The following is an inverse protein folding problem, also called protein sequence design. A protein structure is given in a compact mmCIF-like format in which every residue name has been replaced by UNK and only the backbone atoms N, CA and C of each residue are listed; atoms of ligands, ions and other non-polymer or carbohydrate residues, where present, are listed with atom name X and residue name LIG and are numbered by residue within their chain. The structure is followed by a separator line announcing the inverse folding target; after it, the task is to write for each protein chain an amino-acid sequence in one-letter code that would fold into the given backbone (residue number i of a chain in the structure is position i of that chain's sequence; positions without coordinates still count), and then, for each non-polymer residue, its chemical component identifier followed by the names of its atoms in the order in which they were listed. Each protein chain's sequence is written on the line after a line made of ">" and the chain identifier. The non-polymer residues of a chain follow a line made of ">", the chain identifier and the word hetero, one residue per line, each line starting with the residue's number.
data_IF_941611632602
#
_entry.id   IF_941611632602
#
_cell.length_a   1.000
_cell.length_b   1.000
_cell.length_c   1.000
_cell.angle_alpha   90.00
_cell.angle_beta   90.00
_cell.angle_gamma   90.00
#
_symmetry.space_group_name_H-M   'P 1'
#
loop_
_entity.id
_entity.type
_entity.pdbx_description
1 polymer ?
#
# COMPACT_ATOMS: atom_id res chain seq x y z
N UNK A 1 26.36 10.36 13.69
CA UNK A 1 24.59 10.60 12.96
C UNK A 1 24.41 11.08 14.19
N UNK A 2 23.76 11.87 14.61
CA UNK A 2 22.41 11.70 15.44
C UNK A 2 21.23 11.43 16.02
N UNK A 3 20.65 10.31 16.53
CA UNK A 3 19.48 10.03 16.80
C UNK A 3 18.77 10.98 17.13
N UNK A 4 17.49 10.91 17.01
CA UNK A 4 16.63 11.87 17.47
C UNK A 4 15.32 11.21 18.57
N UNK A 5 15.80 12.12 19.64
CA UNK A 5 14.20 11.12 20.55
C UNK A 5 13.16 11.70 20.50
N UNK A 6 12.22 10.66 20.47
CA UNK A 6 10.74 10.64 20.72
C UNK A 6 10.54 10.20 22.16
N UNK A 7 9.84 11.43 23.32
CA UNK A 7 9.42 11.32 24.56
C UNK A 7 9.39 9.89 24.58
N UNK A 8 9.99 9.62 25.98
CA UNK A 8 9.79 8.07 26.95
C UNK A 8 11.29 7.03 26.22
N UNK A 9 12.22 7.20 25.65
CA UNK A 9 12.65 6.04 26.45
C UNK A 9 13.32 4.73 25.79
N UNK A 10 12.50 5.03 24.60
CA UNK A 10 12.58 3.27 23.73
C UNK A 10 13.27 3.59 22.02
N UNK A 11 14.22 2.38 22.14
CA UNK A 11 14.82 2.99 20.85
C UNK A 11 13.91 2.22 19.74
N UNK A 12 13.18 2.94 18.49
CA UNK A 12 12.50 2.63 17.45
C UNK A 12 13.60 2.53 16.41
N UNK A 13 13.57 0.95 16.77
CA UNK A 13 14.56 0.47 15.05
C UNK A 13 13.45 0.85 14.46
N UNK A 14 13.87 1.49 13.13
CA UNK A 14 13.20 2.13 12.35
C UNK A 14 13.10 0.79 11.04
N UNK A 15 12.75 0.24 11.15
CA UNK A 15 12.85 -1.15 10.40
C UNK A 15 11.84 -2.05 10.26
N UNK A 16 10.75 -1.93 10.73
CA UNK A 16 9.24 -2.40 10.62
C UNK A 16 8.60 -2.38 9.26
N UNK A 17 9.87 -2.35 8.52
CA UNK A 17 8.74 -1.99 6.69
C UNK A 17 8.18 -3.54 6.66
N UNK A 18 6.88 -3.55 6.95
CA UNK A 18 6.14 -4.73 6.40
C UNK A 18 6.88 -5.00 5.13
N UNK A 19 6.78 -6.78 4.98
CA UNK A 19 7.45 -7.15 3.81
C UNK A 19 6.35 -7.30 3.09
N UNK A 20 6.69 -6.20 1.61
CA UNK A 20 5.29 -6.20 1.37
C UNK A 20 5.65 -7.15 -0.44
N UNK A 21 4.76 -7.77 -0.92
CA UNK A 21 5.19 -8.41 -2.22
C UNK A 21 4.13 -7.40 -2.86
N UNK A 22 4.88 -6.65 -4.12
CA UNK A 22 4.25 -5.70 -5.05
C UNK A 22 3.93 -6.63 -6.17
N UNK A 23 2.71 -6.18 -6.70
CA UNK A 23 2.28 -6.95 -8.28
C UNK A 23 1.78 -5.87 -9.31
N UNK A 24 2.43 -5.20 -10.07
CA UNK A 24 1.76 -4.88 -10.89
C UNK A 24 0.64 -4.98 -11.66
N UNK A 25 -0.24 -4.43 -12.07
CA UNK A 25 -1.18 -4.44 -12.95
C UNK A 25 -1.24 -4.81 -14.50
N UNK A 26 -1.91 -5.92 -14.85
CA UNK A 26 -1.88 -6.46 -16.42
C UNK A 26 -2.28 -4.97 -17.35
N UNK A 27 -3.06 -4.21 -16.73
CA UNK A 27 -3.30 -2.86 -17.99
C UNK A 27 -2.24 -1.58 -17.80
N UNK A 28 -1.33 -2.16 -16.87
CA UNK A 28 -0.03 -1.06 -17.17
C UNK A 28 0.60 -0.97 -18.69
N UNK A 29 0.29 0.17 -18.89
CA UNK A 29 0.86 0.41 -20.50
C UNK A 29 1.47 1.77 -20.10
N UNK A 30 1.02 3.04 -20.28
CA UNK A 30 2.26 4.44 -20.36
C UNK A 30 2.19 5.12 -18.77
N UNK A 31 0.97 5.84 -18.35
CA UNK A 31 0.76 6.53 -17.47
C UNK A 31 -0.52 6.11 -16.36
N UNK A 32 -0.90 5.09 -16.57
CA UNK A 32 -1.88 4.26 -15.76
C UNK A 32 -1.30 3.51 -14.66
N UNK A 33 -0.12 2.92 -14.75
CA UNK A 33 -0.15 2.01 -13.86
C UNK A 33 -0.24 1.64 -12.22
N UNK A 34 -0.68 0.77 -11.85
CA UNK A 34 -1.15 0.64 -10.21
C UNK A 34 -0.48 -0.48 -10.06
N UNK A 35 -0.01 -0.12 -8.88
CA UNK A 35 0.31 -1.85 -8.45
C UNK A 35 0.28 -2.21 -6.53
N UNK A 36 -0.10 -3.00 -6.62
CA UNK A 36 -0.85 -3.84 -5.35
C UNK A 36 0.07 -4.44 -4.31
N UNK A 37 0.10 -4.23 -3.28
CA UNK A 37 1.34 -5.10 -2.66
C UNK A 37 0.36 -5.50 -1.21
N UNK A 38 0.67 -6.94 -0.82
CA UNK A 38 0.10 -8.04 0.14
C UNK A 38 1.04 -7.93 1.24
N UNK A 39 0.77 -7.02 2.12
CA UNK A 39 1.79 -7.31 3.76
C UNK A 39 1.11 -8.58 4.55
N UNK A 40 1.25 -8.52 5.73
CA UNK A 40 0.64 -9.05 6.81
C UNK A 40 -0.77 -8.61 7.18
N UNK A 41 -0.45 -7.77 7.58
CA UNK A 41 -1.99 -6.76 8.01
C UNK A 41 -2.87 -6.02 7.09
N UNK A 42 -1.81 -5.48 6.29
CA UNK A 42 -2.62 -4.50 5.14
C UNK A 42 -2.45 -4.65 3.85
N UNK A 43 -2.93 -4.47 2.64
CA UNK A 43 -2.83 -4.66 1.57
C UNK A 43 -2.61 -3.14 0.46
N UNK A 44 -1.62 -2.50 0.54
CA UNK A 44 -1.43 -1.32 -0.21
C UNK A 44 -1.42 -1.48 -1.87
N UNK A 45 -2.04 -0.18 -1.87
CA UNK A 45 -2.12 0.65 -3.12
C UNK A 45 -1.08 1.51 -3.39
N UNK A 46 -0.85 1.97 -4.78
CA UNK A 46 0.00 3.07 -4.93
C UNK A 46 0.23 3.06 -6.84
N UNK A 47 0.59 4.29 -7.18
CA UNK A 47 1.44 4.34 -8.43
C UNK A 47 2.29 3.45 -9.05
N UNK A 48 2.36 2.52 -9.69
CA UNK A 48 3.58 1.48 -10.04
C UNK A 48 4.54 2.59 -10.55
N UNK A 49 6.26 2.07 -10.63
CA UNK A 49 7.39 2.83 -11.22
C UNK A 49 7.35 4.17 -10.56
N UNK A 50 7.04 4.55 -9.26
CA UNK A 50 7.22 5.73 -8.50
C UNK A 50 6.92 5.53 -7.10
N UNK A 51 8.30 5.65 -6.88
CA UNK A 51 7.96 5.98 -5.11
C UNK A 51 6.73 6.87 -4.08
N UNK A 52 5.69 6.94 -4.77
CA UNK A 52 4.70 7.64 -3.95
C UNK A 52 3.61 6.94 -2.64
N UNK A 53 3.15 8.05 -2.47
CA UNK A 53 2.54 7.20 -1.04
C UNK A 53 1.62 6.08 -1.43
N UNK A 54 1.30 5.19 -0.60
CA UNK A 54 0.58 3.82 -0.70
C UNK A 54 -0.61 4.23 0.04
N UNK A 55 -1.99 4.07 -0.72
CA UNK A 55 -3.24 4.11 0.21
C UNK A 55 -2.95 2.49 1.10
N UNK A 56 -3.44 2.18 2.01
CA UNK A 56 -3.52 1.38 3.01
C UNK A 56 -4.65 0.92 2.96
N UNK A 57 -5.46 -0.55 3.08
CA UNK A 57 -7.03 -0.95 3.89
C UNK A 57 -5.83 -2.02 4.30
N UNK A 58 -7.03 -2.18 5.56
CA UNK A 58 -7.32 -3.69 5.74
C UNK A 58 -8.02 -4.71 4.53
N UNK A 59 -7.60 -6.25 5.74
CA UNK A 59 -7.90 -6.83 4.63
C UNK A 59 -9.47 -7.59 4.27
N UNK A 60 -10.13 -6.14 5.30
CA UNK A 60 -11.54 -6.90 5.18
C UNK A 60 -12.10 -5.39 4.22
N UNK A 61 -11.34 -4.60 4.35
CA UNK A 61 -11.90 -3.04 3.27
C UNK A 61 -11.35 -3.73 1.90
N UNK A 62 -10.04 -4.08 2.16
CA UNK A 62 -9.79 -4.99 0.63
C UNK A 62 -10.41 -5.67 -0.19
N UNK A 63 -11.12 -6.58 0.70
CA UNK A 63 -11.98 -7.55 0.05
C UNK A 63 -13.59 -6.46 -0.05
N UNK A 64 -14.11 -5.81 0.55
CA UNK A 64 -15.21 -4.87 0.61
C UNK A 64 -14.99 -3.79 -0.92
N UNK A 65 -13.66 -3.16 -1.20
CA UNK A 65 -12.81 -2.41 -2.20
C UNK A 65 -13.42 -3.17 -3.30
N UNK A 66 -13.01 -4.64 -3.86
CA UNK A 66 -13.36 -5.33 -4.50
C UNK A 66 -14.11 -5.78 -5.20
N UNK A 67 -15.07 -5.94 -4.15
CA UNK A 67 -16.36 -6.47 -3.91
C UNK A 67 -17.43 -5.03 -4.82
N UNK A 68 -17.12 -3.54 -4.31
CA UNK A 68 -17.66 -2.85 -5.03
C UNK A 68 -17.30 -2.40 -6.37
N UNK A 69 -15.94 -2.33 -6.71
CA UNK A 69 -15.36 -2.08 -8.09
C UNK A 69 -15.59 -3.13 -8.92
N UNK A 70 -15.78 -4.26 -8.75
CA UNK A 70 -15.95 -5.16 -9.86
C UNK A 70 -17.82 -5.63 -10.22
N UNK A 71 -18.52 -4.72 -9.12
CA UNK A 71 -19.63 -4.29 -9.66
C UNK A 71 -20.26 -3.42 -10.35
N UNK A 72 -19.00 -2.31 -10.51
CA UNK A 72 -18.81 -1.03 -11.46
C UNK A 72 -19.54 -0.18 -10.66
N UNK A 73 -19.88 0.08 -9.38
CA UNK A 73 -19.92 1.06 -8.34
C UNK A 73 -19.09 2.30 -8.70
N UNK A 74 -18.13 2.48 -9.45
CA UNK A 74 -17.24 3.20 -9.97
C UNK A 74 -16.78 3.45 -11.00
N UNK A 75 -17.98 3.25 -11.72
CA UNK A 75 -17.72 3.51 -13.55
C UNK A 75 -18.94 4.61 -13.80
N UNK A 76 -18.50 5.87 -13.00
CA UNK A 76 -19.56 7.09 -13.28
C UNK A 76 -18.54 8.04 -14.16
#
# INVERSE_FOLDING_TARGET
>A
MRAGYRWEGEPVTSDDSEQVTWRIGSYCDTNACVEVGYGTDEVRVRRARTDGPAVAFSHEEWTAFLRSAKAGEFDL
#
